data_IF_411874836764
#
_entry.id   IF_411874836764
#
_cell.length_a   1.000
_cell.length_b   1.000
_cell.length_c   1.000
_cell.angle_alpha   90.00
_cell.angle_beta   90.00
_cell.angle_gamma   90.00
#
_symmetry.space_group_name_H-M   'P 1'
#
loop_
_entity.id
_entity.type
_entity.pdbx_description
1 polymer ?
#
# COMPACT_ATOMS: atom_id res chain seq x y z
N UNK A 1 -12.72 34.59 7.56
CA UNK A 1 -12.24 33.24 7.93
C UNK A 1 -13.08 32.27 7.55
N UNK A 2 -12.53 30.56 7.25
CA UNK A 2 -13.17 29.53 7.00
C UNK A 2 -13.83 28.79 8.22
N UNK A 3 -14.65 28.72 8.42
CA UNK A 3 -15.29 27.84 9.85
C UNK A 3 -14.69 26.30 9.84
N UNK A 4 -14.18 25.96 10.55
CA UNK A 4 -13.84 24.57 10.44
C UNK A 4 -14.72 23.38 10.96
N UNK A 5 -14.81 22.42 10.00
CA UNK A 5 -15.83 21.61 10.32
C UNK A 5 -14.73 19.86 10.56
N UNK A 6 -14.17 19.66 11.74
CA UNK A 6 -13.68 18.62 12.09
C UNK A 6 -13.98 17.25 11.35
N UNK A 7 -12.54 17.10 10.76
CA UNK A 7 -13.01 15.42 9.58
C UNK A 7 -13.06 14.40 10.23
N UNK A 8 -12.34 14.51 11.73
CA UNK A 8 -12.05 13.53 12.78
C UNK A 8 -12.42 13.88 14.25
N UNK A 9 -12.63 12.98 15.23
CA UNK A 9 -12.71 13.01 16.50
C UNK A 9 -11.01 12.56 16.83
N UNK A 10 -10.79 13.46 18.10
CA UNK A 10 -9.47 13.36 19.02
C UNK A 10 -9.06 12.22 19.00
N UNK A 11 -10.05 10.64 19.70
CA UNK A 11 -9.66 9.62 19.34
C UNK A 11 -9.21 8.69 17.94
N UNK A 12 -10.14 9.52 17.35
CA UNK A 12 -9.43 8.85 15.74
C UNK A 12 -8.07 9.25 15.29
N UNK A 13 -7.98 10.80 15.51
CA UNK A 13 -6.59 11.50 15.47
C UNK A 13 -5.32 10.65 15.77
N UNK A 14 -5.70 10.17 17.60
CA UNK A 14 -4.67 9.89 18.38
C UNK A 14 -4.24 8.14 18.21
N UNK A 15 -5.55 7.67 17.63
CA UNK A 15 -5.20 6.40 16.50
C UNK A 15 -4.39 6.61 15.78
N UNK A 16 -4.72 7.19 14.53
CA UNK A 16 -3.44 7.20 13.50
C UNK A 16 -2.35 7.72 13.69
N UNK A 17 -2.32 8.54 14.63
CA UNK A 17 -0.95 9.01 15.09
C UNK A 17 -0.32 8.05 15.87
N UNK A 18 -0.57 7.01 16.35
CA UNK A 18 0.04 5.64 17.33
C UNK A 18 0.49 4.88 16.69
N UNK A 19 -0.33 4.79 15.40
CA UNK A 19 -0.19 4.02 14.46
C UNK A 19 1.27 4.65 13.22
N UNK A 20 0.78 5.74 12.80
CA UNK A 20 1.94 5.99 11.95
C UNK A 20 3.25 6.09 12.42
N UNK A 21 3.49 6.46 13.97
CA UNK A 21 4.49 6.40 14.75
C UNK A 21 5.40 5.02 15.04
N UNK A 22 4.40 4.08 15.52
CA UNK A 22 4.86 2.54 15.11
C UNK A 22 5.43 2.28 13.71
N UNK A 23 4.95 2.65 12.73
CA UNK A 23 5.62 2.39 11.38
C UNK A 23 7.01 2.96 11.53
N UNK A 24 6.76 3.87 11.61
CA UNK A 24 8.14 4.95 11.59
C UNK A 24 9.45 5.08 12.87
N UNK A 25 8.89 4.01 13.69
CA UNK A 25 9.59 4.27 14.89
C UNK A 25 11.17 4.26 14.63
N UNK A 26 11.97 4.23 15.41
CA UNK A 26 13.53 4.45 15.27
C UNK A 26 14.18 3.43 15.33
N UNK A 27 14.83 3.45 13.70
CA UNK A 27 15.25 2.06 13.22
C UNK A 27 14.46 0.86 12.46
N UNK A 28 13.05 1.24 12.26
CA UNK A 28 12.30 0.96 11.36
C UNK A 28 11.86 1.23 9.69
N UNK A 29 11.67 0.51 8.89
CA UNK A 29 10.89 1.28 7.84
C UNK A 29 9.91 0.07 7.44
N UNK A 30 9.69 0.30 5.81
CA UNK A 30 8.36 -0.13 5.83
C UNK A 30 8.79 -0.96 4.26
N UNK A 31 8.71 -2.16 4.45
CA UNK A 31 8.61 -3.64 3.34
C UNK A 31 7.43 -3.17 2.29
N UNK A 32 8.24 -3.00 1.18
CA UNK A 32 6.40 -2.62 -0.32
C UNK A 32 6.39 -4.36 -0.84
N UNK A 33 5.96 -4.95 -0.08
CA UNK A 33 4.95 -6.45 -0.92
C UNK A 33 4.01 -5.70 -1.73
N UNK A 34 3.71 -4.74 -2.28
CA UNK A 34 2.07 -4.65 -2.55
C UNK A 34 1.82 -5.15 -4.58
N UNK A 35 2.68 -5.82 -5.22
CA UNK A 35 2.97 -5.71 -6.53
C UNK A 35 1.94 -6.31 -6.80
N UNK A 36 1.22 -5.78 -7.28
CA UNK A 36 -0.13 -6.48 -8.63
C UNK A 36 0.72 -7.79 -9.25
N UNK A 37 -0.34 -8.42 -9.90
CA UNK A 37 -0.59 -9.78 -10.27
C UNK A 37 0.63 -9.70 -11.84
N UNK A 38 0.42 -8.26 -12.21
CA UNK A 38 1.23 -7.83 -13.83
C UNK A 38 2.59 -7.21 -13.23
N UNK A 39 2.84 -6.50 -11.85
CA UNK A 39 4.28 -6.05 -11.58
C UNK A 39 5.14 -7.14 -11.09
N UNK A 40 4.34 -8.18 -10.16
CA UNK A 40 5.87 -9.23 -10.01
C UNK A 40 5.54 -9.86 -11.26
N UNK A 41 4.98 -10.10 -12.19
CA UNK A 41 5.01 -11.08 -13.10
C UNK A 41 6.71 -10.67 -14.02
N UNK A 42 6.60 -9.15 -13.79
CA UNK A 42 8.18 -8.97 -14.62
C UNK A 42 9.40 -9.14 -13.47
N UNK A 43 9.36 -9.66 -12.35
CA UNK A 43 10.32 -9.86 -11.09
C UNK A 43 10.46 -11.29 -11.21
N UNK A 44 9.37 -12.49 -11.00
CA UNK A 44 9.82 -13.53 -11.32
C UNK A 44 9.60 -14.26 -13.14
N UNK A 45 9.35 -13.30 -13.88
CA UNK A 45 10.24 -13.57 -15.16
C UNK A 45 11.42 -13.18 -15.38
N UNK A 46 12.07 -12.36 -14.46
CA UNK A 46 13.76 -11.65 -14.59
C UNK A 46 14.39 -12.98 -14.13
N UNK A 47 13.71 -13.67 -13.36
CA UNK A 47 15.07 -15.04 -12.65
C UNK A 47 14.07 -16.48 -13.28
N UNK A 48 13.26 -16.33 -14.43
CA UNK A 48 13.12 -17.45 -15.35
C UNK A 48 11.76 -18.83 -14.40
N UNK A 49 11.06 -17.57 -13.41
CA UNK A 49 10.34 -18.27 -12.60
C UNK A 49 8.60 -17.95 -13.18
N UNK A 50 7.91 -18.66 -13.23
CA UNK A 50 6.34 -18.87 -13.56
C UNK A 50 5.33 -18.07 -12.63
N UNK A 51 4.71 -17.13 -13.52
CA UNK A 51 4.08 -16.00 -12.76
C UNK A 51 1.96 -17.14 -11.94
N UNK A 52 2.32 -17.79 -11.10
CA UNK A 52 1.44 -18.69 -10.55
C UNK A 52 0.82 -18.05 -8.96
N UNK A 53 0.20 -18.37 -8.60
CA UNK A 53 -0.31 -17.98 -7.32
C UNK A 53 0.62 -18.25 -6.54
N UNK A 54 1.07 -19.59 -6.74
CA UNK A 54 1.87 -20.88 -5.58
C UNK A 54 3.00 -19.98 -5.56
N UNK A 55 3.56 -19.23 -6.42
CA UNK A 55 5.17 -19.16 -6.73
C UNK A 55 5.02 -17.34 -6.25
N UNK A 56 4.05 -16.96 -6.34
CA UNK A 56 3.89 -15.24 -5.79
C UNK A 56 3.96 -15.77 -4.38
N UNK A 57 2.72 -16.78 -3.77
CA UNK A 57 2.62 -17.01 -1.94
C UNK A 57 3.76 -17.72 -1.50
N UNK A 58 4.85 -18.39 -2.36
CA UNK A 58 5.89 -18.98 -1.70
C UNK A 58 6.98 -17.45 -1.70
N UNK A 59 7.14 -16.71 -2.67
CA UNK A 59 7.93 -15.58 -2.88
C UNK A 59 7.41 -14.54 -1.48
N UNK A 60 6.44 -14.40 -1.58
CA UNK A 60 5.69 -13.51 -0.66
C UNK A 60 6.20 -13.91 1.38
N UNK A 61 6.08 -15.61 1.27
CA UNK A 61 6.51 -16.37 2.57
C UNK A 61 8.05 -16.10 2.73
N UNK A 62 9.07 -16.33 2.09
CA UNK A 62 10.28 -16.31 1.78
C UNK A 62 10.92 -14.69 2.67
N UNK A 63 9.67 -13.44 2.45
CA UNK A 63 10.20 -12.22 2.37
C UNK A 63 9.64 -12.32 3.82
N UNK A 64 8.22 -12.58 4.30
CA UNK A 64 7.28 -12.38 5.47
C UNK A 64 8.18 -13.31 7.11
N UNK A 65 8.60 -14.52 6.46
CA UNK A 65 9.17 -15.86 7.58
C UNK A 65 10.31 -15.37 7.43
N UNK A 66 11.27 -14.65 6.89
CA UNK A 66 12.54 -14.05 7.43
C UNK A 66 12.75 -14.05 8.70
N UNK A 67 13.83 -14.34 9.25
CA UNK A 67 14.36 -14.29 10.46
C UNK A 67 14.20 -13.36 11.44
N UNK A 68 14.05 -13.59 13.15
CA UNK A 68 13.70 -12.53 13.81
C UNK A 68 14.49 -11.07 13.56
N UNK A 69 16.01 -11.04 12.73
CA UNK A 69 16.89 -10.06 12.76
C UNK A 69 16.07 -8.55 11.94
N UNK A 70 14.90 -8.87 11.37
CA UNK A 70 14.56 -7.67 10.77
C UNK A 70 13.29 -7.33 11.19
N UNK A 71 13.15 -7.53 12.94
CA UNK A 71 12.16 -7.18 13.44
C UNK A 71 11.89 -6.34 13.97
N UNK A 72 13.33 -5.17 14.29
CA UNK A 72 13.57 -4.23 14.81
C UNK A 72 14.06 -3.40 13.16
N UNK A 73 13.50 -3.61 12.09
CA UNK A 73 13.49 -3.02 11.25
C UNK A 73 12.69 -3.08 10.46
N UNK A 74 11.69 -3.47 10.59
CA UNK A 74 10.09 -3.13 9.90
C UNK A 74 9.77 -3.07 10.80
N UNK A 75 8.89 -1.52 10.18
CA UNK A 75 7.63 -1.03 11.08
C UNK A 75 6.68 -0.99 10.54
N UNK A 76 6.38 -1.87 9.33
CA UNK A 76 5.28 -2.13 8.46
C UNK A 76 5.36 -2.66 7.01
N UNK A 77 4.39 -3.66 7.14
CA UNK A 77 4.58 -4.49 5.77
C UNK A 77 3.19 -3.63 5.11
N UNK A 78 3.58 -3.36 3.37
CA UNK A 78 2.46 -2.91 2.44
C UNK A 78 2.04 -4.87 1.67
N UNK A 79 0.91 -5.10 1.65
CA UNK A 79 0.42 -6.57 1.17
C UNK A 79 -0.34 -5.86 -0.36
N UNK A 80 -0.62 -6.54 -1.34
CA UNK A 80 -1.18 -6.72 -2.66
C UNK A 80 -2.45 -7.05 -1.94
N UNK A 81 -3.93 -7.53 -2.48
CA UNK A 81 -5.10 -8.05 -2.18
C UNK A 81 -5.04 -9.33 -1.62
N UNK A 82 -4.27 -10.23 -2.99
CA UNK A 82 -4.34 -11.20 -3.10
C UNK A 82 -3.26 -12.36 -1.57
N UNK A 83 -2.24 -11.35 -1.36
CA UNK A 83 -1.16 -11.64 -0.27
C UNK A 83 -2.11 -11.64 1.20
N UNK A 84 -3.03 -10.58 1.09
CA UNK A 84 -3.78 -10.69 2.57
C UNK A 84 -4.34 -11.41 3.00
N UNK A 85 -4.97 -12.75 1.88
CA UNK A 85 -5.64 -13.50 2.01
C UNK A 85 -5.00 -14.80 2.31
N UNK A 86 -3.82 -15.03 1.72
CA UNK A 86 -2.96 -15.93 1.78
C UNK A 86 -2.38 -16.11 2.96
N UNK A 87 -1.82 -17.92 3.27
CA UNK A 87 -1.43 -18.21 4.38
C UNK A 87 0.48 -18.84 3.89
N UNK A 88 0.66 -18.84 5.36
CA UNK A 88 2.35 -19.47 5.30
C UNK A 88 2.05 -20.99 5.57
N UNK A 89 3.32 -21.59 5.03
CA UNK A 89 3.00 -22.78 5.46
C UNK A 89 2.72 -23.49 6.50
N UNK A 90 2.82 -22.96 7.50
CA UNK A 90 2.57 -23.19 8.76
C UNK A 90 1.52 -23.04 9.00
N UNK A 91 0.39 -22.82 8.15
CA UNK A 91 -1.04 -22.11 7.92
C UNK A 91 -1.84 -20.82 8.78
N UNK A 92 -0.92 -19.90 9.10
CA UNK A 92 -0.86 -18.58 9.81
C UNK A 92 -1.25 -17.42 8.65
N UNK A 93 -2.19 -17.14 8.28
CA UNK A 93 -2.36 -15.68 7.98
C UNK A 93 -1.46 -14.98 7.43
N UNK A 94 -0.89 -14.48 6.67
CA UNK A 94 0.42 -13.47 6.26
C UNK A 94 0.14 -11.90 7.77
N UNK A 95 -1.18 -11.61 7.84
CA UNK A 95 -1.39 -10.54 8.47
C UNK A 95 -0.86 -10.65 9.91
N UNK A 96 -0.92 -12.34 10.37
CA UNK A 96 -1.01 -12.67 11.45
C UNK A 96 0.92 -12.80 11.91
N UNK A 97 1.19 -13.51 10.66
CA UNK A 97 2.82 -13.56 10.73
C UNK A 97 3.37 -12.33 10.93
N UNK A 98 3.33 -11.28 10.04
CA UNK A 98 3.79 -9.59 10.12
C UNK A 98 2.96 -8.97 11.46
N UNK A 99 1.83 -9.29 11.87
CA UNK A 99 2.33 -9.11 13.49
C UNK A 99 2.72 -9.30 14.59
N UNK A 100 2.77 -10.57 14.55
CA UNK A 100 3.64 -11.75 15.09
C UNK A 100 5.62 -11.37 15.33
N UNK A 101 5.24 -10.40 14.41
CA UNK A 101 7.15 -9.94 14.31
C UNK A 101 6.86 -8.56 14.78
N UNK A 102 6.20 -7.96 15.10
CA UNK A 102 5.81 -6.56 15.66
C UNK A 102 5.94 -5.76 14.08
N UNK A 103 5.57 -6.14 13.36
CA UNK A 103 5.03 -5.12 12.28
C UNK A 103 3.55 -4.49 11.92
N UNK A 104 3.17 -3.76 11.39
CA UNK A 104 1.94 -3.13 10.98
C UNK A 104 1.82 -3.84 9.54
N UNK A 105 0.30 -4.14 9.70
CA UNK A 105 0.26 -4.83 8.19
C UNK A 105 -0.91 -3.20 7.43
N UNK A 106 -0.46 -3.20 6.32
CA UNK A 106 -0.73 -1.61 5.55
C UNK A 106 -1.48 -2.84 3.93
N UNK A 107 -2.22 -2.55 3.27
CA UNK A 107 -2.73 -2.81 2.30
C UNK A 107 -2.87 -1.80 0.82
N UNK A 108 -2.01 -2.19 -0.06
CA UNK A 108 -2.58 -1.12 -1.48
C UNK A 108 -4.08 -0.96 -1.47
N UNK A 109 -4.49 -0.01 -2.19
CA UNK A 109 -5.93 0.17 -2.00
C UNK A 109 -6.80 0.74 -3.11
N UNK A 110 -5.38 1.66 -4.45
CA UNK A 110 -5.88 1.60 -5.57
C UNK A 110 -6.26 0.63 -6.52
N UNK A 111 -6.38 0.74 -7.77
CA UNK A 111 -7.12 -0.06 -9.09
C UNK A 111 -6.11 0.42 -9.84
N UNK A 112 -4.58 0.77 -9.79
CA UNK A 112 -3.90 0.96 -11.24
C UNK A 112 -3.76 2.21 -11.67
N UNK A 113 -3.18 2.35 -12.50
CA UNK A 113 -3.51 3.49 -13.63
C UNK A 113 -3.97 3.49 -14.62
N UNK A 114 -4.77 4.59 -15.58
CA UNK A 114 -5.37 4.94 -16.47
C UNK A 114 -4.62 5.78 -17.30
N UNK A 115 -4.71 6.01 -18.44
CA UNK A 115 -4.44 6.90 -18.90
C UNK A 115 -5.24 8.60 -19.45
N UNK A 116 -4.41 9.31 -18.64
CA UNK A 116 -5.23 10.50 -19.03
C UNK A 116 -5.34 11.49 -20.31
N UNK A 117 -6.98 11.17 -20.85
CA UNK A 117 -7.02 11.61 -21.97
C UNK A 117 -6.54 13.12 -22.22
N UNK A 118 -5.75 13.56 -23.45
CA UNK A 118 -4.87 14.74 -23.73
C UNK A 118 -3.71 14.94 -23.13
N UNK A 119 -3.40 14.02 -22.70
CA UNK A 119 -2.01 14.28 -22.18
C UNK A 119 -0.74 13.19 -23.35
N UNK A 120 0.46 13.87 -22.86
CA UNK A 120 1.29 12.68 -23.67
C UNK A 120 1.64 11.99 -22.97
N UNK A 121 0.57 10.69 -23.09
CA UNK A 121 1.05 9.30 -22.48
C UNK A 121 1.66 9.66 -20.61
N UNK A 122 0.71 10.44 -20.34
CA UNK A 122 0.29 10.72 -18.49
C UNK A 122 -0.88 9.78 -18.42
N UNK A 123 -0.86 9.46 -16.75
CA UNK A 123 -1.56 8.62 -16.23
C UNK A 123 -2.21 9.00 -15.29
N UNK A 124 -3.56 8.60 -14.78
CA UNK A 124 -4.18 9.15 -13.31
C UNK A 124 -4.29 7.83 -12.75
N UNK A 125 -4.45 7.58 -11.15
CA UNK A 125 -4.48 6.59 -10.56
C UNK A 125 -6.19 6.44 -10.05
N UNK A 126 -6.99 5.05 -10.14
CA UNK A 126 -8.15 5.29 -10.32
C UNK A 126 -8.22 3.98 -8.68
N UNK A 127 -9.30 4.08 -7.82
CA UNK A 127 -9.77 3.30 -7.46
C UNK A 127 -10.48 3.85 -5.79
N UNK A 128 -10.90 5.42 -6.12
CA UNK A 128 -11.75 6.09 -5.34
C UNK A 128 -13.54 5.37 -4.84
N UNK A 129 -13.79 4.72 -6.33
CA UNK A 129 -15.07 3.84 -6.09
C UNK A 129 -15.25 2.89 -5.01
N UNK A 130 -15.94 2.96 -4.40
CA UNK A 130 -16.52 2.04 -2.90
C UNK A 130 -15.39 1.54 -2.04
N UNK A 131 -14.28 2.97 -2.00
CA UNK A 131 -12.86 2.81 -0.87
C UNK A 131 -13.37 3.09 0.41
N UNK A 132 -14.22 3.70 0.78
CA UNK A 132 -14.92 3.86 2.13
C UNK A 132 -15.16 2.22 2.40
N UNK A 133 -16.09 1.33 1.79
CA UNK A 133 -16.49 0.18 1.99
C UNK A 133 -15.38 -0.79 2.44
N UNK A 134 -14.63 -0.81 1.41
CA UNK A 134 -13.23 -1.47 1.07
C UNK A 134 -12.30 -1.22 2.50
N UNK A 135 -12.13 -0.11 2.74
CA UNK A 135 -11.72 0.12 4.03
C UNK A 135 -11.90 -0.62 5.24
N UNK A 136 -13.39 -0.15 5.33
CA UNK A 136 -14.35 -0.73 6.70
C UNK A 136 -14.05 -1.96 6.28
N UNK A 137 -14.75 -2.74 5.56
CA UNK A 137 -14.05 -4.60 5.54
C UNK A 137 -12.32 -4.95 5.81
N UNK A 138 -11.32 -3.96 5.28
CA UNK A 138 -10.25 -4.26 5.53
C UNK A 138 -9.84 -3.85 7.04
N UNK A 139 -10.15 -2.78 7.92
CA UNK A 139 -9.77 -3.01 9.36
C UNK A 139 -9.43 -3.62 10.00
N UNK A 140 -10.45 -5.25 9.82
CA UNK A 140 -10.03 -6.29 11.16
C UNK A 140 -9.14 -6.93 10.87
N UNK A 141 -8.38 -6.65 9.45
CA UNK A 141 -6.94 -7.30 8.99
C UNK A 141 -6.34 -6.57 8.74
N UNK A 142 -6.25 -5.40 8.76
CA UNK A 142 -4.98 -4.05 8.48
C UNK A 142 -5.27 -2.70 9.47
N UNK A 143 -4.20 -2.17 9.40
CA UNK A 143 -4.31 -1.03 10.23
C UNK A 143 -3.53 0.53 9.37
N UNK A 144 -3.02 -0.08 7.94
CA UNK A 144 -2.81 1.13 7.08
C UNK A 144 -3.50 0.45 5.77
N UNK A 145 -3.47 2.22 5.10
CA UNK A 145 -3.81 1.73 3.55
C UNK A 145 -2.85 2.48 2.65
N UNK A 146 -2.48 2.15 1.16
CA UNK A 146 -1.70 2.86 0.85
C UNK A 146 -2.47 3.21 -0.61
N UNK A 147 -2.37 4.47 -1.03
CA UNK A 147 -3.06 4.82 -2.84
C UNK A 147 -1.54 4.63 -3.06
N UNK A 148 -1.29 4.32 -4.52
CA UNK A 148 -0.25 4.48 -5.22
C UNK A 148 -0.46 5.51 -6.29
N UNK A 149 0.14 7.09 -6.02
CA UNK A 149 -0.33 7.91 -7.51
C UNK A 149 1.18 7.79 -8.15
N UNK A 150 0.98 7.34 -9.26
CA UNK A 150 2.03 7.01 -10.23
C UNK A 150 2.06 9.24 -11.33
N UNK A 151 3.20 9.79 -10.97
CA UNK A 151 3.73 10.91 -11.92
C UNK A 151 4.51 10.36 -13.18
N UNK A 152 4.38 10.88 -14.37
CA UNK A 152 5.23 10.35 -15.31
C UNK A 152 6.35 11.89 -15.23
N UNK A 153 7.65 11.75 -15.69
CA UNK A 153 8.51 13.20 -15.75
C UNK A 153 8.79 12.75 -17.53
N UNK A 154 8.83 13.60 -17.82
CA UNK A 154 9.78 13.81 -19.50
C UNK A 154 10.21 15.17 -19.59
N UNK A 155 11.39 15.41 -19.58
CA UNK A 155 11.55 16.95 -19.64
C UNK A 155 11.66 17.01 -21.69
N UNK A 156 11.41 16.18 -22.50
CA UNK A 156 11.46 16.24 -23.82
C UNK A 156 10.45 16.66 -24.20
N UNK A 157 9.44 16.32 -23.22
CA UNK A 157 7.93 16.48 -23.84
C UNK A 157 7.07 17.47 -22.73
N UNK A 158 7.80 17.81 -22.30
CA UNK A 158 6.90 18.76 -20.70
C UNK A 158 6.03 17.92 -20.11
N UNK A 159 6.64 17.02 -19.62
CA UNK A 159 5.76 16.37 -18.76
C UNK A 159 6.93 16.39 -17.18
N UNK A 160 5.45 16.87 -16.26
CA UNK A 160 4.09 16.92 -15.88
C UNK A 160 3.79 17.63 -17.04
N UNK A 161 2.35 17.47 -17.02
CA UNK A 161 1.49 18.75 -18.31
C UNK A 161 1.09 19.54 -17.09
N UNK A 162 1.12 20.61 -17.49
CA UNK A 162 -0.28 21.67 -17.22
C UNK A 162 -1.33 21.47 -16.80
N UNK A 163 -2.37 20.29 -15.70
CA UNK A 163 -2.32 20.97 -14.71
C UNK A 163 -1.91 19.48 -14.07
N UNK A 164 -1.28 19.76 -12.83
CA UNK A 164 -0.56 19.13 -12.01
C UNK A 164 -1.90 18.97 -10.57
N UNK A 165 -3.09 18.89 -10.81
CA UNK A 165 -4.20 19.46 -9.87
C UNK A 165 -4.65 17.58 -9.60
N UNK A 166 -4.71 16.65 -10.58
CA UNK A 166 -4.93 15.93 -10.75
C UNK A 166 -4.82 14.52 -9.74
N UNK A 167 -3.71 14.26 -9.88
CA UNK A 167 -2.58 13.58 -8.99
C UNK A 167 -2.36 14.18 -8.10
N UNK A 168 -2.29 15.20 -7.64
CA UNK A 168 -2.28 15.77 -5.98
C UNK A 168 -3.25 15.85 -5.35
N UNK A 169 -4.55 15.94 -6.05
CA UNK A 169 -5.98 15.47 -5.53
C UNK A 169 -6.66 14.16 -4.55
N UNK A 170 -5.46 13.21 -5.55
CA UNK A 170 -5.72 11.86 -5.06
C UNK A 170 -4.28 11.84 -3.87
N UNK A 171 -3.44 12.63 -4.46
CA UNK A 171 -1.82 12.65 -3.40
C UNK A 171 -2.92 13.58 -1.50
N UNK A 172 -3.82 14.04 -1.72
CA UNK A 172 -4.83 14.52 -0.70
C UNK A 172 -5.33 13.33 0.17
N UNK A 173 -5.60 12.45 -0.79
CA UNK A 173 -5.86 11.26 -0.14
C UNK A 173 -4.84 10.00 0.21
N UNK A 174 -3.73 9.73 0.57
CA UNK A 174 -2.60 9.44 0.21
C UNK A 174 -2.21 8.82 1.19
N UNK A 175 -2.31 9.17 2.67
CA UNK A 175 -2.02 8.45 4.30
C UNK A 175 -3.06 8.33 4.49
N UNK A 176 -4.52 7.39 4.31
CA UNK A 176 -5.45 7.52 5.04
C UNK A 176 -4.92 5.84 5.43
N UNK A 177 -4.24 6.42 7.01
CA UNK A 177 -5.00 5.42 8.47
C UNK A 177 -6.68 5.96 8.45
N UNK A 178 -7.06 5.06 8.09
CA UNK A 178 -8.50 4.97 8.45
C UNK A 178 -9.26 4.42 10.00
N UNK A 179 -9.61 4.99 10.79
CA UNK A 179 -10.11 4.72 11.64
C UNK A 179 -11.68 5.45 11.94
N UNK A 180 -12.66 4.39 11.53
CA UNK A 180 -14.26 4.57 11.30
C UNK A 180 -14.71 4.64 13.03
#
# INVERSE_FOLDING_TARGET
MPHPYPALTPEQKKELADIAHRIVAPGKGILAADESTGSIAKRLQSIGTENTEENRRFYRQLLLTADDRVNPCIGGVILFHETLYQKADDGRPFPQVIKSKGGVVGIKVDKGVVPLAGTNGETTTQGLDGLSERCAQLFPITLAALVCAVLSVNAKSAIPSSPLPINSYLRGCLFVVHVL
#
